data_IF_468256537844
#
_entry.id   IF_468256537844
#
_cell.length_a   1.000
_cell.length_b   1.000
_cell.length_c   1.000
_cell.angle_alpha   90.00
_cell.angle_beta   90.00
_cell.angle_gamma   90.00
#
_symmetry.space_group_name_H-M   'P 1'
#
loop_
_entity.id
_entity.type
_entity.pdbx_description
1 polymer ?
#
# COMPACT_ATOMS: atom_id res chain seq x y z
N UNK A 1 2.77 41.06 74.60
CA UNK A 1 3.00 41.86 73.61
C UNK A 1 3.50 41.53 72.12
N UNK A 2 3.32 41.30 71.52
CA UNK A 2 3.31 40.78 69.95
C UNK A 2 4.94 41.44 69.67
N UNK A 3 5.62 41.08 68.35
CA UNK A 3 5.28 40.47 67.04
C UNK A 3 5.48 39.15 66.91
N UNK A 4 4.59 38.30 66.33
CA UNK A 4 4.85 37.15 65.16
C UNK A 4 5.56 37.91 63.54
N UNK A 5 6.69 37.09 63.42
CA UNK A 5 7.39 36.95 62.10
C UNK A 5 6.83 36.46 61.54
N UNK A 6 5.72 36.92 60.65
CA UNK A 6 5.46 35.94 58.98
C UNK A 6 6.31 36.47 57.78
N UNK A 7 6.91 35.46 57.64
CA UNK A 7 7.82 35.50 56.57
C UNK A 7 7.16 35.29 55.33
N UNK A 8 7.27 35.68 53.91
CA UNK A 8 6.85 36.41 53.57
C UNK A 8 7.07 35.10 52.35
N UNK A 9 5.59 34.76 52.05
CA UNK A 9 5.74 33.69 50.22
C UNK A 9 6.28 33.95 49.09
N UNK A 10 7.95 33.79 48.97
CA UNK A 10 7.81 33.47 47.71
C UNK A 10 8.67 32.30 47.25
N UNK A 11 8.34 31.35 47.60
CA UNK A 11 8.75 30.06 46.84
C UNK A 11 7.98 30.28 44.55
N UNK A 12 9.52 30.55 44.34
CA UNK A 12 9.65 30.48 42.74
C UNK A 12 9.36 29.51 42.10
N UNK A 13 8.71 28.80 41.87
CA UNK A 13 8.18 27.23 41.10
C UNK A 13 9.29 27.17 40.12
N UNK A 14 10.51 26.27 40.66
CA UNK A 14 11.51 26.06 39.32
C UNK A 14 11.03 25.58 38.04
N UNK A 15 10.72 26.42 37.25
CA UNK A 15 10.37 25.90 36.01
C UNK A 15 11.14 24.21 35.57
N UNK A 16 10.30 23.53 35.94
CA UNK A 16 10.82 22.06 35.51
C UNK A 16 11.32 22.22 34.07
N UNK A 17 12.43 22.03 33.49
CA UNK A 17 12.85 21.93 31.87
C UNK A 17 12.58 20.74 31.53
N UNK A 18 11.65 21.28 30.66
CA UNK A 18 11.20 19.86 29.64
C UNK A 18 11.81 18.73 29.53
N UNK A 19 11.58 17.52 30.05
CA UNK A 19 12.31 16.16 29.75
C UNK A 19 12.98 16.16 28.58
N UNK A 20 14.09 16.18 28.14
CA UNK A 20 14.20 15.74 26.42
C UNK A 20 13.17 14.25 25.77
N UNK A 21 12.45 14.79 25.34
CA UNK A 21 11.24 14.03 24.80
C UNK A 21 12.29 12.74 24.07
N UNK A 22 12.31 11.78 24.88
CA UNK A 22 12.65 10.59 25.07
C UNK A 22 12.92 10.13 23.14
N UNK A 23 14.17 9.66 22.48
CA UNK A 23 14.44 9.36 20.96
C UNK A 23 13.48 8.13 21.23
N UNK A 24 13.08 7.88 21.78
CA UNK A 24 11.93 6.29 21.43
C UNK A 24 10.94 6.74 21.20
N UNK A 25 10.21 7.75 22.07
CA UNK A 25 8.52 8.27 21.71
C UNK A 25 8.40 8.64 20.18
N UNK A 26 9.60 9.63 19.69
CA UNK A 26 9.63 10.13 18.59
C UNK A 26 9.58 9.14 17.27
N UNK A 27 10.48 7.94 18.03
CA UNK A 27 10.64 6.68 17.46
C UNK A 27 9.00 6.34 17.03
N UNK A 28 8.26 5.90 17.84
CA UNK A 28 7.24 4.96 17.76
C UNK A 28 6.12 6.42 17.49
N UNK A 29 6.49 7.55 17.52
CA UNK A 29 5.57 8.32 16.61
C UNK A 29 5.40 8.10 15.08
N UNK A 30 7.20 8.39 15.05
CA UNK A 30 7.32 8.26 13.43
C UNK A 30 6.72 6.51 12.46
N UNK A 31 6.91 6.06 12.96
CA UNK A 31 6.36 4.46 12.83
C UNK A 31 4.95 3.97 12.84
N UNK A 32 4.15 5.01 13.77
CA UNK A 32 2.76 4.86 13.38
C UNK A 32 1.83 5.56 12.13
N UNK A 33 2.71 6.90 12.19
CA UNK A 33 2.70 7.41 10.44
C UNK A 33 2.97 6.52 9.04
N UNK A 34 4.31 5.95 9.62
CA UNK A 34 4.71 4.98 8.24
C UNK A 34 3.69 3.21 8.03
N UNK A 35 2.99 3.76 9.20
CA UNK A 35 1.95 2.03 9.13
C UNK A 35 1.14 2.59 7.93
N UNK A 36 0.67 3.36 7.97
CA UNK A 36 -0.80 3.93 7.27
C UNK A 36 -0.23 3.88 5.66
N UNK A 37 0.77 4.42 5.53
CA UNK A 37 2.03 4.45 4.40
C UNK A 37 1.71 3.56 3.74
N UNK A 38 1.98 2.07 4.41
CA UNK A 38 2.75 0.78 3.88
C UNK A 38 1.27 -0.05 4.04
N UNK A 39 -0.11 0.14 4.77
CA UNK A 39 -1.57 -0.48 4.75
C UNK A 39 -1.71 -0.46 3.36
N UNK A 40 -2.03 0.99 3.35
CA UNK A 40 -2.76 1.50 2.13
C UNK A 40 -2.36 0.95 0.72
N UNK A 41 -1.25 0.63 0.30
CA UNK A 41 -0.31 -0.15 -0.98
C UNK A 41 -0.78 -1.45 -1.12
N UNK A 42 -0.58 -2.15 0.23
CA UNK A 42 -0.39 -3.56 0.55
C UNK A 42 -2.20 -4.26 0.52
N UNK A 43 -2.62 -3.14 1.16
CA UNK A 43 -4.38 -3.31 0.52
C UNK A 43 -5.00 -3.37 -0.77
N UNK A 44 -4.10 -2.44 -1.37
CA UNK A 44 -4.36 -2.67 -2.85
C UNK A 44 -3.80 -4.01 -4.15
N UNK A 45 -2.68 -4.12 -3.03
CA UNK A 45 -2.52 -5.12 -3.98
C UNK A 45 -3.09 -6.46 -3.54
N UNK A 46 -3.38 -6.67 -2.46
CA UNK A 46 -4.18 -7.73 -2.00
C UNK A 46 -5.63 -7.82 -3.08
N UNK A 47 -6.07 -6.62 -2.45
CA UNK A 47 -7.87 -6.45 -3.90
C UNK A 47 -7.11 -6.96 -4.97
N UNK A 48 -6.55 -6.42 -5.57
CA UNK A 48 -5.84 -7.14 -6.94
C UNK A 48 -5.62 -8.55 -6.88
N UNK A 49 -4.98 -8.34 -6.35
CA UNK A 49 -4.60 -10.58 -6.39
C UNK A 49 -6.11 -11.15 -6.03
N UNK A 50 -6.39 -10.60 -5.19
CA UNK A 50 -8.37 -11.24 -4.93
C UNK A 50 -8.84 -11.06 -6.35
N UNK A 51 -8.90 -10.23 -6.76
CA UNK A 51 -10.04 -9.70 -8.17
C UNK A 51 -9.30 -10.73 -9.28
N UNK A 52 -7.96 -10.76 -9.12
CA UNK A 52 -7.12 -11.71 -10.34
C UNK A 52 -7.77 -13.90 -10.02
N UNK A 53 -7.58 -13.93 -9.08
CA UNK A 53 -8.05 -15.20 -8.75
C UNK A 53 -9.45 -15.86 -8.49
N UNK A 54 -9.99 -14.58 -8.07
CA UNK A 54 -11.71 -14.61 -8.64
C UNK A 54 -11.90 -14.84 -10.16
N UNK A 55 -10.91 -13.99 -11.26
CA UNK A 55 -11.61 -14.39 -12.57
C UNK A 55 -10.79 -15.23 -13.07
N UNK A 56 -10.06 -15.69 -12.67
CA UNK A 56 -9.22 -17.38 -13.25
C UNK A 56 -10.21 -18.35 -12.64
N UNK A 57 -11.27 -18.10 -11.10
CA UNK A 57 -11.93 -19.69 -10.74
C UNK A 57 -12.80 -19.13 -11.51
N UNK A 58 -13.29 -18.44 -11.70
CA UNK A 58 -14.86 -17.86 -12.31
C UNK A 58 -14.39 -18.50 -14.20
N UNK A 59 -13.42 -18.25 -14.38
CA UNK A 59 -13.25 -18.61 -16.22
C UNK A 59 -12.94 -20.25 -16.35
N UNK A 60 -12.17 -20.76 -15.58
CA UNK A 60 -11.64 -22.04 -15.11
C UNK A 60 -12.98 -23.16 -14.85
N UNK A 61 -13.92 -22.68 -14.09
CA UNK A 61 -15.12 -23.43 -13.62
C UNK A 61 -15.78 -23.32 -14.96
N UNK A 62 -16.09 -22.20 -15.79
CA UNK A 62 -16.80 -22.05 -17.20
C UNK A 62 -16.06 -23.28 -17.75
N UNK A 63 -15.18 -23.19 -17.64
CA UNK A 63 -14.40 -23.77 -18.89
C UNK A 63 -14.50 -25.33 -18.72
N UNK A 64 -14.83 -26.07 -17.26
CA UNK A 64 -14.65 -27.01 -16.95
C UNK A 64 -15.74 -27.67 -17.29
N UNK A 65 -16.87 -26.73 -16.78
CA UNK A 65 -18.33 -27.07 -17.39
C UNK A 65 -18.22 -27.15 -18.56
N UNK A 66 -18.06 -26.25 -19.69
CA UNK A 66 -17.52 -26.64 -21.20
C UNK A 66 -17.48 -27.86 -21.69
N UNK A 67 -16.15 -28.55 -21.24
CA UNK A 67 -15.54 -29.88 -21.57
C UNK A 67 -16.67 -30.68 -20.98
N UNK A 68 -17.25 -30.41 -19.88
CA UNK A 68 -17.76 -31.75 -19.00
C UNK A 68 -19.21 -32.06 -20.27
N UNK A 69 -19.42 -30.96 -20.58
CA UNK A 69 -20.71 -31.23 -21.36
C UNK A 69 -20.66 -31.02 -23.08
N UNK A 70 -19.33 -30.66 -23.07
CA UNK A 70 -18.63 -31.57 -24.89
C UNK A 70 -18.71 -33.04 -24.66
N UNK A 71 -18.18 -33.69 -23.50
CA UNK A 71 -18.08 -34.90 -23.25
C UNK A 71 -19.45 -35.81 -23.03
N UNK A 72 -20.51 -35.56 -22.87
CA UNK A 72 -21.69 -36.03 -22.43
C UNK A 72 -22.66 -35.64 -23.61
N UNK A 73 -22.56 -34.77 -23.81
CA UNK A 73 -23.30 -34.12 -25.20
C UNK A 73 -23.15 -35.40 -26.61
N UNK A 74 -24.22 -35.66 -27.52
CA UNK A 74 -24.59 -36.14 -28.72
C UNK A 74 -23.87 -34.97 -29.49
N UNK A 75 -22.62 -34.47 -30.02
CA UNK A 75 -22.28 -33.95 -30.99
C UNK A 75 -22.23 -33.94 -32.34
N UNK A 76 -22.14 -33.39 -33.49
CA UNK A 76 -21.53 -33.41 -34.28
C UNK A 76 -20.05 -33.21 -34.83
N UNK A 77 -19.24 -33.80 -35.44
CA UNK A 77 -17.38 -33.21 -35.27
C UNK A 77 -17.27 -31.51 -35.29
N UNK A 78 -17.92 -31.23 -36.24
CA UNK A 78 -18.22 -29.31 -36.78
C UNK A 78 -18.24 -28.81 -35.44
N UNK A 79 -19.30 -29.70 -34.75
CA UNK A 79 -19.85 -28.54 -33.42
C UNK A 79 -19.23 -29.00 -32.58
N UNK A 80 -18.57 -30.16 -32.00
CA UNK A 80 -17.74 -30.35 -31.22
C UNK A 80 -16.70 -29.80 -31.29
N UNK A 81 -15.26 -29.30 -32.46
CA UNK A 81 -14.82 -28.46 -33.34
C UNK A 81 -14.96 -26.82 -32.82
N UNK A 82 -16.03 -26.27 -33.03
CA UNK A 82 -16.27 -24.90 -32.58
C UNK A 82 -16.57 -24.55 -31.22
N UNK A 83 -17.33 -26.12 -30.75
CA UNK A 83 -16.94 -25.75 -28.72
C UNK A 83 -15.92 -25.69 -28.47
N UNK A 84 -14.93 -26.79 -28.86
CA UNK A 84 -13.58 -26.77 -27.77
C UNK A 84 -12.81 -25.22 -28.58
N UNK A 85 -12.89 -24.90 -29.99
CA UNK A 85 -12.46 -23.60 -30.45
C UNK A 85 -12.80 -22.41 -29.64
N UNK A 86 -14.17 -22.53 -29.08
CA UNK A 86 -14.28 -21.29 -28.32
C UNK A 86 -13.58 -21.09 -27.01
N UNK A 87 -14.15 -22.56 -25.89
CA UNK A 87 -13.10 -22.71 -24.74
C UNK A 87 -12.03 -22.65 -24.89
N UNK A 88 -10.85 -22.56 -25.88
CA UNK A 88 -9.54 -22.07 -26.02
C UNK A 88 -9.94 -21.09 -26.26
N UNK A 89 -10.52 -20.24 -27.24
CA UNK A 89 -10.42 -18.62 -27.48
C UNK A 89 -10.78 -18.13 -25.96
N UNK A 90 -11.49 -18.92 -25.03
CA UNK A 90 -11.92 -17.92 -23.67
C UNK A 90 -10.43 -18.46 -22.91
N UNK A 91 -9.91 -19.61 -22.70
CA UNK A 91 -8.69 -19.64 -22.10
C UNK A 91 -7.38 -18.38 -22.64
N UNK A 92 -7.19 -18.84 -24.27
CA UNK A 92 -6.53 -16.94 -24.52
C UNK A 92 -6.65 -16.01 -24.16
N UNK A 93 -8.01 -15.42 -24.23
CA UNK A 93 -8.62 -14.49 -23.65
C UNK A 93 -8.11 -14.21 -21.78
N UNK A 94 -8.51 -15.00 -21.09
CA UNK A 94 -7.27 -15.12 -19.71
C UNK A 94 -6.66 -14.99 -19.16
N UNK A 95 -5.67 -15.74 -20.40
CA UNK A 95 -4.02 -16.11 -20.07
C UNK A 95 -4.01 -14.14 -20.53
N UNK A 96 -4.36 -13.40 -21.61
CA UNK A 96 -4.29 -11.92 -22.00
C UNK A 96 -4.30 -11.28 -21.01
N UNK A 97 -5.48 -11.73 -20.30
CA UNK A 97 -6.12 -11.24 -18.96
C UNK A 97 -4.75 -10.87 -17.52
N UNK A 98 -4.69 -12.14 -17.05
CA UNK A 98 -3.59 -12.54 -16.24
C UNK A 98 -2.47 -11.35 -16.42
N UNK A 99 -1.81 -11.74 -17.59
CA UNK A 99 -0.58 -11.06 -18.24
C UNK A 99 -0.59 -9.24 -18.06
N UNK A 100 -1.79 -8.89 -18.02
CA UNK A 100 -2.02 -7.26 -17.67
C UNK A 100 -2.22 -7.53 -16.13
N UNK A 101 -3.12 -8.19 -15.60
CA UNK A 101 -3.13 -8.16 -14.19
C UNK A 101 -2.01 -8.60 -13.28
N UNK A 102 -0.93 -9.07 -13.67
CA UNK A 102 0.26 -9.05 -13.15
C UNK A 102 1.23 -8.02 -13.34
N UNK A 103 1.71 -7.87 -14.72
CA UNK A 103 1.93 -6.28 -14.93
C UNK A 103 1.60 -5.25 -13.64
N UNK A 104 0.42 -5.24 -13.76
CA UNK A 104 -0.03 -4.00 -12.20
C UNK A 104 -0.02 -4.30 -10.90
N UNK A 105 0.31 -5.59 -10.95
CA UNK A 105 0.64 -5.77 -9.59
C UNK A 105 2.20 -6.09 -9.43
N UNK A 106 2.75 -6.20 -10.35
CA UNK A 106 4.51 -6.05 -10.32
C UNK A 106 4.71 -4.36 -9.45
N UNK A 107 4.02 -4.08 -10.28
CA UNK A 107 4.20 -2.34 -9.82
C UNK A 107 3.34 -2.02 -8.39
N UNK A 108 2.58 -2.60 -8.04
CA UNK A 108 1.98 -2.47 -6.83
C UNK A 108 2.89 -3.33 -5.50
N UNK A 109 3.83 -4.39 -6.11
CA UNK A 109 4.77 -4.86 -5.31
C UNK A 109 5.86 -4.07 -4.88
N UNK A 110 6.42 -3.57 -6.09
CA UNK A 110 7.13 -2.51 -6.28
C UNK A 110 7.79 -1.69 -5.11
N UNK A 111 6.29 -0.44 -5.68
CA UNK A 111 5.59 -0.04 -4.18
C UNK A 111 5.85 -0.51 -3.23
N UNK A 112 5.71 -1.70 -2.51
CA UNK A 112 5.33 -1.71 -1.16
C UNK A 112 7.02 -2.26 -1.16
N UNK A 113 7.94 -3.13 -1.23
CA UNK A 113 9.15 -2.89 -1.26
C UNK A 113 9.83 -1.55 -1.31
N UNK A 114 9.43 -0.91 -2.16
CA UNK A 114 10.11 1.13 -2.11
C UNK A 114 10.00 1.08 -0.70
N UNK A 115 8.87 1.04 0.01
CA UNK A 115 8.56 1.59 1.42
C UNK A 115 8.91 1.18 2.47
N UNK A 116 9.02 -0.54 2.48
CA UNK A 116 9.78 -1.32 3.44
C UNK A 116 11.39 -1.59 3.23
N UNK A 117 11.54 -0.96 2.27
CA UNK A 117 13.42 -0.55 2.15
C UNK A 117 13.58 0.88 2.40
N UNK A 118 12.72 1.50 2.57
CA UNK A 118 13.01 3.09 2.96
C UNK A 118 12.52 2.94 4.55
N UNK A 119 11.51 2.57 5.58
CA UNK A 119 11.78 1.54 6.61
C UNK A 119 12.60 0.97 7.20
N UNK A 120 13.90 0.47 6.45
CA UNK A 120 14.90 -0.53 6.76
C UNK A 120 15.88 0.95 6.67
N UNK A 121 16.08 1.76 6.37
CA UNK A 121 17.06 2.64 6.42
C UNK A 121 17.08 3.43 7.48
N UNK A 122 15.95 3.44 8.34
CA UNK A 122 15.43 4.14 9.88
C UNK A 122 16.87 4.08 10.65
N UNK A 123 17.30 2.44 10.87
CA UNK A 123 18.18 1.96 11.40
C UNK A 123 20.14 2.81 11.43
N UNK A 124 19.74 3.63 10.15
CA UNK A 124 21.15 4.24 9.90
C UNK A 124 21.30 5.05 10.06
N UNK A 125 22.27 5.77 10.35
CA UNK A 125 23.11 7.07 10.68
C UNK A 125 21.80 8.47 10.03
N UNK A 126 22.07 7.87 8.45
CA UNK A 126 21.39 9.31 7.43
C UNK A 126 20.03 9.30 7.65
N UNK A 127 19.49 9.87 9.23
CA UNK A 127 18.11 10.80 9.39
C UNK A 127 17.75 11.79 8.91
N UNK A 128 18.07 12.63 8.19
CA UNK A 128 18.15 13.67 7.14
C UNK A 128 17.44 13.06 6.16
N UNK A 129 17.75 12.09 4.97
CA UNK A 129 17.20 11.61 4.03
C UNK A 129 16.19 10.67 4.14
N UNK A 130 16.03 9.99 5.08
CA UNK A 130 14.83 9.56 5.46
C UNK A 130 13.79 9.99 6.08
N UNK A 131 13.87 11.25 7.14
CA UNK A 131 13.12 12.16 6.83
C UNK A 131 13.02 13.29 6.02
N UNK A 132 13.53 13.34 4.84
CA UNK A 132 13.00 14.41 4.16
C UNK A 132 12.36 13.34 2.50
N UNK A 133 12.67 12.16 2.78
CA UNK A 133 11.63 10.97 1.79
C UNK A 133 10.41 10.47 2.31
N UNK A 134 10.13 10.88 3.68
CA UNK A 134 8.83 10.92 4.25
C UNK A 134 7.93 12.10 4.62
N UNK A 135 8.67 13.20 4.69
CA UNK A 135 8.11 14.49 4.42
C UNK A 135 7.17 14.68 2.93
N UNK A 136 8.44 14.28 2.15
CA UNK A 136 7.84 14.31 0.40
C UNK A 136 6.54 13.54 0.42
N UNK A 137 6.79 12.23 1.03
CA UNK A 137 5.33 11.18 1.07
C UNK A 137 4.50 11.88 1.73
N UNK A 138 4.46 12.17 2.77
CA UNK A 138 3.56 13.03 3.67
C UNK A 138 2.65 14.45 2.78
N UNK A 139 3.66 14.51 1.67
CA UNK A 139 3.15 16.50 0.96
C UNK A 139 2.48 15.55 -0.22
N UNK A 140 2.78 14.64 -0.90
CA UNK A 140 2.03 13.90 -1.82
C UNK A 140 0.94 13.33 -1.42
N UNK A 141 0.55 12.73 -0.41
CA UNK A 141 -0.62 12.33 0.09
C UNK A 141 -1.59 13.58 0.03
N UNK A 142 -1.22 14.70 1.40
CA UNK A 142 -1.83 15.87 1.46
C UNK A 142 -2.13 16.35 0.00
N UNK A 143 -1.61 16.56 -0.98
CA UNK A 143 -1.51 16.37 -2.54
C UNK A 143 -2.88 15.98 -2.75
N UNK A 144 -2.98 14.27 -2.89
CA UNK A 144 -4.19 13.65 -3.58
C UNK A 144 -5.12 14.08 -2.43
N UNK A 145 -5.24 14.30 -1.41
CA UNK A 145 -6.06 14.54 -0.74
C UNK A 145 -7.35 15.74 -0.87
N UNK A 146 -6.30 16.47 -1.34
CA UNK A 146 -6.83 18.31 -1.87
C UNK A 146 -7.06 17.85 -3.31
N UNK A 147 -7.21 16.83 -3.79
CA UNK A 147 -7.49 16.94 -5.62
C UNK A 147 -6.54 17.49 -6.12
N UNK A 148 -5.16 17.75 -5.84
CA UNK A 148 -4.22 18.46 -6.70
C UNK A 148 -3.12 17.30 -7.30
N UNK A 149 -3.69 16.13 -8.00
CA UNK A 149 -2.98 15.06 -8.73
C UNK A 149 -2.20 15.07 -9.84
N UNK A 150 -1.93 16.24 -10.37
CA UNK A 150 -1.01 16.51 -11.28
C UNK A 150 0.18 16.94 -10.83
N UNK A 151 -0.13 17.91 -9.49
CA UNK A 151 0.94 18.38 -8.62
C UNK A 151 1.69 17.13 -8.05
N UNK A 152 0.80 16.60 -7.08
CA UNK A 152 1.23 15.11 -6.56
C UNK A 152 1.58 14.24 -7.31
N UNK A 153 1.80 13.79 -8.53
CA UNK A 153 2.47 12.60 -9.51
C UNK A 153 3.36 13.51 -9.72
N UNK A 154 3.88 14.79 -10.08
CA UNK A 154 5.14 15.31 -10.52
C UNK A 154 5.89 15.30 -9.71
N UNK A 155 5.75 15.27 -8.22
CA UNK A 155 6.69 15.34 -7.19
C UNK A 155 6.64 13.73 -7.18
N UNK A 156 6.01 13.25 -7.12
CA UNK A 156 6.12 11.62 -6.48
C UNK A 156 7.14 11.06 -7.93
N UNK A 157 7.14 11.55 -9.03
CA UNK A 157 8.06 11.54 -9.89
C UNK A 157 9.20 12.09 -10.18
N UNK A 158 9.74 13.29 -9.95
CA UNK A 158 11.15 13.80 -9.68
C UNK A 158 11.35 13.78 -8.24
N UNK A 159 11.19 13.23 -7.40
CA UNK A 159 11.76 12.44 -6.36
C UNK A 159 12.04 10.95 -6.26
N UNK A 160 11.32 10.09 -6.91
CA UNK A 160 11.16 8.68 -7.10
C UNK A 160 10.65 8.47 -5.80
N UNK A 161 9.14 8.38 -5.29
CA UNK A 161 8.59 8.24 -3.97
C UNK A 161 7.51 7.23 -4.15
N UNK A 162 7.04 6.85 -5.73
CA UNK A 162 6.17 6.60 -6.15
C UNK A 162 5.21 5.55 -5.66
#
# INVERSE_FOLDING_TARGET
MEPDVLTNGNTAQAAIPPSPVRLNDHLSESLKLEDQFIKVPFEHLKKSMRTSTRTVEKEMNAVMTGVAEAAEKDMSKEEAVQHLTSLVSRLQGLKRKLDESNKSEQLKVQKCRARLDHLSMLRTENRHEWNNTRVKRILVDYMLRLSYYDTAMKLAESCNIQ
#
